data_IF_276167907117
#
_entry.id   IF_276167907117
#
_cell.length_a   1.000
_cell.length_b   1.000
_cell.length_c   1.000
_cell.angle_alpha   90.00
_cell.angle_beta   90.00
_cell.angle_gamma   90.00
#
_symmetry.space_group_name_H-M   'P 1'
#
loop_
_entity.id
_entity.type
_entity.pdbx_description
1 polymer ?
#
# COMPACT_ATOMS: atom_id res chain seq x y z
N UNK A 1 17.07 61.16 41.37
CA UNK A 1 17.56 59.94 41.49
C UNK A 1 18.28 59.11 40.16
N UNK A 2 18.84 58.03 40.44
CA UNK A 2 20.24 57.63 39.70
C UNK A 2 19.60 56.86 37.90
N UNK A 3 20.66 57.74 37.36
CA UNK A 3 20.56 56.68 35.86
C UNK A 3 21.88 55.81 36.09
N UNK A 4 21.38 54.13 35.56
CA UNK A 4 22.71 53.80 35.24
C UNK A 4 22.94 53.10 33.50
N UNK A 5 23.87 53.86 33.18
CA UNK A 5 24.94 53.79 32.32
C UNK A 5 25.58 52.12 32.31
N UNK A 6 25.40 50.97 31.13
CA UNK A 6 26.45 50.22 31.54
C UNK A 6 26.78 50.10 29.73
N UNK A 7 28.09 50.59 29.19
CA UNK A 7 28.57 50.70 28.26
C UNK A 7 29.76 49.55 29.16
N UNK A 8 29.65 48.48 27.87
CA UNK A 8 30.82 47.15 27.56
C UNK A 8 32.03 47.60 26.95
N UNK A 9 33.11 47.56 26.94
CA UNK A 9 33.75 47.74 25.86
C UNK A 9 34.44 46.39 24.94
N UNK A 10 34.05 46.36 23.35
CA UNK A 10 34.40 45.20 22.83
C UNK A 10 36.17 45.00 22.61
N UNK A 11 36.53 44.04 22.92
CA UNK A 11 37.96 43.77 22.48
C UNK A 11 38.16 43.09 21.10
N UNK A 12 39.02 43.31 20.43
CA UNK A 12 39.77 42.66 18.84
C UNK A 12 39.56 41.04 19.37
N UNK A 13 39.26 40.48 18.75
CA UNK A 13 40.42 39.00 18.61
C UNK A 13 41.12 38.98 17.69
N UNK A 14 42.49 38.39 17.77
CA UNK A 14 43.07 38.18 17.23
C UNK A 14 43.48 36.71 15.73
N UNK A 15 43.84 37.14 14.54
CA UNK A 15 43.70 36.11 13.22
C UNK A 15 43.97 34.85 13.77
N UNK A 16 43.33 33.83 13.50
CA UNK A 16 43.73 32.57 13.66
C UNK A 16 43.96 32.28 11.99
N UNK A 17 45.88 31.86 11.93
CA UNK A 17 46.22 31.65 10.59
C UNK A 17 45.31 29.81 10.56
N UNK A 18 45.02 29.59 9.28
CA UNK A 18 44.74 28.09 9.28
C UNK A 18 45.32 27.58 8.24
N UNK A 19 46.51 27.07 8.87
CA UNK A 19 47.89 26.10 7.63
C UNK A 19 47.18 24.45 7.16
N UNK A 20 46.46 25.22 6.45
CA UNK A 20 45.99 23.57 5.75
C UNK A 20 46.94 23.06 4.15
N UNK A 21 48.08 22.22 5.28
CA UNK A 21 48.72 21.51 4.36
C UNK A 21 47.91 20.38 3.98
N UNK A 22 48.17 20.08 2.40
CA UNK A 22 47.85 19.06 1.37
C UNK A 22 48.71 18.21 1.91
N UNK A 23 48.64 17.05 1.38
CA UNK A 23 49.13 15.87 1.12
C UNK A 23 48.73 14.61 -0.05
N UNK A 24 48.62 15.67 -1.02
CA UNK A 24 48.79 14.34 -2.74
C UNK A 24 50.10 13.46 -2.65
N UNK A 25 49.91 11.92 -2.98
CA UNK A 25 51.09 11.32 -3.85
C UNK A 25 50.42 10.13 -4.21
N UNK A 26 50.49 9.39 -5.46
CA UNK A 26 50.44 8.07 -5.82
C UNK A 26 50.84 6.92 -5.16
N UNK A 27 50.23 5.42 -5.01
CA UNK A 27 50.08 4.45 -6.65
C UNK A 27 49.36 3.45 -5.96
N UNK A 28 49.22 2.48 -6.40
CA UNK A 28 48.55 2.15 -8.16
C UNK A 28 48.98 0.66 -8.30
N UNK A 29 48.23 0.32 -9.05
CA UNK A 29 48.40 -1.34 -9.62
C UNK A 29 47.42 -2.34 -8.40
N UNK A 30 46.94 -3.60 -8.58
CA UNK A 30 47.26 -4.61 -10.10
C UNK A 30 45.52 -4.95 -10.34
N UNK A 31 45.42 -5.50 -11.60
CA UNK A 31 44.26 -5.69 -12.21
C UNK A 31 44.34 -7.66 -12.36
N UNK A 32 43.11 -8.09 -11.72
CA UNK A 32 43.23 -9.56 -11.67
C UNK A 32 41.67 -9.72 -12.05
N UNK A 33 41.74 -10.09 -13.49
CA UNK A 33 40.34 -10.48 -14.57
C UNK A 33 40.49 -11.68 -14.66
N UNK A 34 39.65 -11.90 -13.68
CA UNK A 34 38.42 -12.99 -13.38
C UNK A 34 37.45 -13.11 -14.32
N UNK A 35 37.91 -13.93 -15.58
CA UNK A 35 37.26 -14.09 -16.52
C UNK A 35 35.96 -15.07 -16.69
N UNK A 36 34.74 -14.46 -16.00
CA UNK A 36 33.35 -14.50 -16.08
C UNK A 36 33.10 -15.18 -17.53
N UNK A 37 33.04 -16.62 -17.24
CA UNK A 37 32.42 -17.53 -18.70
C UNK A 37 30.80 -16.27 -18.97
N UNK A 38 30.34 -16.30 -19.97
CA UNK A 38 29.05 -15.73 -19.96
C UNK A 38 28.03 -17.04 -20.07
N UNK A 39 27.74 -17.01 -18.89
CA UNK A 39 26.42 -18.18 -18.80
C UNK A 39 25.33 -18.02 -20.01
N UNK A 40 25.19 -18.80 -20.39
CA UNK A 40 24.38 -19.14 -21.29
C UNK A 40 22.76 -18.32 -21.73
N UNK A 41 22.69 -17.65 -22.89
CA UNK A 41 21.77 -17.27 -23.19
C UNK A 41 20.56 -16.83 -22.20
N UNK A 42 20.77 -15.93 -21.40
CA UNK A 42 19.37 -14.98 -21.22
C UNK A 42 18.42 -14.75 -22.57
N UNK A 43 17.47 -15.72 -22.34
CA UNK A 43 16.43 -15.21 -23.43
C UNK A 43 15.89 -14.24 -23.18
N UNK A 44 16.76 -13.28 -24.64
CA UNK A 44 16.18 -11.35 -24.49
C UNK A 44 14.80 -11.09 -24.08
N UNK A 45 13.94 -11.27 -22.84
CA UNK A 45 12.54 -10.96 -22.46
C UNK A 45 12.64 -9.33 -22.60
N UNK A 46 12.02 -8.67 -23.57
CA UNK A 46 11.84 -7.46 -24.42
C UNK A 46 10.54 -6.73 -23.89
N UNK A 47 11.16 -5.97 -22.75
CA UNK A 47 10.14 -5.49 -21.38
C UNK A 47 10.18 -3.66 -22.22
N UNK A 48 9.20 -3.13 -22.55
CA UNK A 48 8.23 -1.94 -23.05
C UNK A 48 8.51 -1.04 -21.95
N UNK A 49 9.11 0.00 -21.77
CA UNK A 49 9.02 0.87 -20.81
C UNK A 49 8.13 2.07 -20.86
N UNK A 50 7.08 2.76 -20.75
CA UNK A 50 6.67 4.33 -20.88
C UNK A 50 6.64 5.21 -20.11
N UNK A 51 7.35 6.43 -19.96
CA UNK A 51 7.93 6.92 -18.96
C UNK A 51 6.80 8.31 -19.05
N UNK A 52 5.74 8.61 -18.22
CA UNK A 52 4.91 9.72 -17.93
C UNK A 52 5.28 10.51 -16.59
N UNK A 53 5.91 12.08 -17.32
CA UNK A 53 6.14 13.25 -16.06
C UNK A 53 5.12 13.73 -15.80
N UNK A 54 4.46 14.30 -14.59
CA UNK A 54 3.68 14.97 -14.46
C UNK A 54 4.07 16.02 -12.90
N UNK A 55 3.26 16.67 -12.90
CA UNK A 55 3.33 18.02 -11.88
C UNK A 55 1.87 18.26 -11.32
N UNK A 56 1.54 17.59 -9.97
CA UNK A 56 -0.05 17.93 -9.09
C UNK A 56 0.42 18.55 -7.83
N UNK A 57 -0.65 19.67 -7.23
CA UNK A 57 -0.26 20.36 -6.44
C UNK A 57 1.74 20.57 -6.17
N UNK A 58 2.29 21.12 -6.89
CA UNK A 58 3.71 21.18 -6.73
C UNK A 58 4.45 19.63 -6.45
N UNK A 59 3.60 18.48 -6.69
CA UNK A 59 4.49 17.60 -6.22
C UNK A 59 4.80 16.62 -7.52
N UNK A 60 5.83 16.25 -8.25
CA UNK A 60 6.55 15.85 -9.36
C UNK A 60 6.48 14.63 -9.30
N UNK A 61 5.92 13.89 -10.06
CA UNK A 61 5.80 12.48 -9.74
C UNK A 61 6.42 11.87 -11.41
N UNK A 62 6.49 10.87 -11.56
CA UNK A 62 6.76 9.41 -12.50
C UNK A 62 5.70 8.34 -12.27
N UNK A 63 5.48 8.35 -14.02
CA UNK A 63 4.59 7.11 -14.15
C UNK A 63 5.17 6.30 -15.35
N UNK A 64 5.38 5.00 -14.81
CA UNK A 64 5.90 3.74 -15.37
C UNK A 64 5.09 2.83 -16.13
N UNK A 65 4.58 2.67 -17.60
CA UNK A 65 3.74 1.58 -17.38
C UNK A 65 4.45 0.37 -18.10
N UNK A 66 4.94 -0.26 -17.92
CA UNK A 66 5.57 -1.35 -18.38
C UNK A 66 5.11 -2.42 -18.91
N UNK A 67 5.14 -3.36 -20.16
CA UNK A 67 4.63 -3.89 -20.97
C UNK A 67 5.60 -5.34 -21.32
N UNK A 68 5.44 -6.06 -20.81
CA UNK A 68 5.81 -7.29 -21.25
C UNK A 68 5.67 -8.42 -21.81
N UNK A 69 5.58 -8.94 -22.75
CA UNK A 69 5.48 -10.40 -23.64
C UNK A 69 5.48 -11.59 -22.68
N UNK A 70 4.24 -12.33 -23.14
CA UNK A 70 4.66 -13.59 -21.86
C UNK A 70 5.51 -14.46 -22.88
N UNK A 71 5.56 -14.69 -23.64
CA UNK A 71 6.26 -15.66 -24.72
C UNK A 71 7.72 -14.62 -24.69
N UNK A 72 7.84 -13.82 -24.12
CA UNK A 72 9.21 -12.87 -24.17
C UNK A 72 9.52 -12.61 -25.69
N UNK A 73 8.52 -12.71 -26.40
CA UNK A 73 8.94 -11.81 -27.83
C UNK A 73 7.93 -10.88 -28.56
N UNK A 74 8.25 -9.96 -29.00
CA UNK A 74 7.30 -8.76 -29.62
C UNK A 74 6.40 -9.05 -30.49
N UNK A 75 5.40 -10.41 -30.09
CA UNK A 75 5.06 -10.74 -31.30
C UNK A 75 3.36 -10.97 -31.03
N UNK A 76 2.29 -10.91 -32.29
CA UNK A 76 1.25 -10.74 -31.70
C UNK A 76 0.77 -12.43 -31.02
N UNK A 77 0.26 -11.72 -29.57
CA UNK A 77 -0.02 -12.74 -28.36
C UNK A 77 -0.63 -12.19 -27.06
N UNK A 78 -0.04 -12.90 -25.74
CA UNK A 78 -0.81 -11.97 -24.46
C UNK A 78 0.91 -11.04 -23.89
N UNK A 79 0.06 -9.95 -23.34
CA UNK A 79 1.10 -9.14 -22.99
C UNK A 79 0.38 -8.83 -21.66
N UNK A 80 1.18 -8.74 -20.20
CA UNK A 80 1.21 -8.28 -19.20
C UNK A 80 1.78 -6.85 -18.77
N UNK A 81 0.81 -5.95 -18.05
CA UNK A 81 1.00 -4.70 -18.04
C UNK A 81 1.02 -4.72 -16.45
N UNK A 82 2.09 -3.70 -16.25
CA UNK A 82 2.21 -3.03 -14.80
C UNK A 82 2.61 -1.74 -14.66
N UNK A 83 1.88 -1.05 -14.02
CA UNK A 83 2.06 0.39 -13.35
C UNK A 83 2.21 0.86 -12.26
N UNK A 84 3.58 1.34 -11.83
CA UNK A 84 4.39 1.93 -11.39
C UNK A 84 4.62 3.42 -10.93
N UNK A 85 4.90 4.24 -10.01
CA UNK A 85 4.95 5.05 -9.71
C UNK A 85 6.23 5.44 -8.86
N UNK A 86 6.81 6.64 -9.23
CA UNK A 86 8.28 7.28 -8.76
C UNK A 86 8.07 8.57 -8.65
N UNK A 87 8.32 8.50 -7.06
CA UNK A 87 8.46 10.18 -6.35
C UNK A 87 9.14 9.84 -5.51
N UNK A 88 10.25 11.58 -6.40
CA UNK A 88 11.36 11.78 -5.34
C UNK A 88 12.18 10.48 -4.76
N UNK A 89 12.70 9.62 -6.05
CA UNK A 89 13.94 8.32 -5.69
C UNK A 89 13.40 7.29 -5.38
N UNK A 90 11.87 7.18 -4.88
CA UNK A 90 11.25 6.15 -4.78
C UNK A 90 10.04 5.29 -5.29
N UNK A 91 10.13 4.35 -6.36
CA UNK A 91 9.70 3.74 -7.19
C UNK A 91 8.35 2.69 -6.32
N UNK A 92 7.35 2.47 -6.60
CA UNK A 92 6.40 1.50 -6.25
C UNK A 92 5.32 0.88 -6.84
N UNK A 93 5.21 -0.29 -7.05
CA UNK A 93 3.45 -0.57 -7.89
C UNK A 93 2.59 0.30 -7.12
N UNK A 94 1.32 0.64 -8.19
CA UNK A 94 0.66 1.21 -8.22
C UNK A 94 -0.41 0.10 -7.86
N UNK A 95 -0.42 -1.15 -8.89
CA UNK A 95 -1.84 -1.81 -8.93
C UNK A 95 -1.47 -3.13 -9.19
N UNK A 96 -2.31 -4.20 -9.14
CA UNK A 96 -1.57 -5.70 -10.22
C UNK A 96 -1.56 -5.48 -11.34
N UNK A 97 -0.95 -6.31 -12.04
CA UNK A 97 -0.71 -6.35 -13.50
C UNK A 97 -1.93 -6.58 -13.97
N UNK A 98 -2.36 -6.04 -14.99
CA UNK A 98 -3.53 -6.49 -15.83
C UNK A 98 -2.46 -7.50 -17.50
N UNK A 99 -3.22 -8.38 -17.86
CA UNK A 99 -2.99 -8.80 -18.74
C UNK A 99 -3.73 -8.57 -19.69
N UNK A 100 -3.43 -8.98 -21.55
CA UNK A 100 -4.63 -8.56 -22.60
C UNK A 100 -3.84 -9.16 -24.00
N UNK A 101 -4.52 -9.83 -24.96
CA UNK A 101 -4.32 -10.15 -26.12
C UNK A 101 -4.11 -9.08 -26.88
N UNK A 102 -3.33 -9.20 -27.57
CA UNK A 102 -2.89 -7.98 -29.01
C UNK A 102 -2.38 -8.37 -30.07
N UNK A 103 -2.34 -7.84 -31.06
CA UNK A 103 -1.88 -7.84 -32.33
C UNK A 103 -1.47 -6.79 -33.18
N UNK A 104 -1.32 -5.41 -31.76
CA UNK A 104 -0.10 -4.44 -32.21
C UNK A 104 1.05 -4.72 -31.69
N UNK A 105 2.31 -4.01 -32.37
CA UNK A 105 3.53 -3.96 -32.14
C UNK A 105 3.26 -3.03 -30.99
N UNK A 106 4.02 -3.33 -29.40
CA UNK A 106 4.39 -3.24 -28.01
C UNK A 106 4.58 -1.71 -28.06
N UNK A 107 5.81 -1.57 -29.44
CA UNK A 107 6.14 0.00 -29.40
C UNK A 107 5.09 1.05 -29.84
N UNK A 108 4.33 1.02 -30.19
CA UNK A 108 3.34 1.60 -31.26
C UNK A 108 2.24 2.18 -29.96
N UNK A 109 2.41 1.69 -29.18
CA UNK A 109 1.61 2.10 -27.85
C UNK A 109 1.32 3.24 -27.97
N UNK A 110 0.34 3.83 -27.22
CA UNK A 110 0.21 5.37 -27.02
C UNK A 110 -0.94 5.09 -25.58
N UNK A 111 -0.23 5.97 -24.24
CA UNK A 111 -0.96 6.22 -22.96
C UNK A 111 -1.50 7.51 -23.26
N UNK A 112 -2.96 7.88 -22.35
CA UNK A 112 -3.29 9.05 -21.99
C UNK A 112 -2.96 9.06 -20.14
N UNK A 113 -1.90 9.64 -19.87
CA UNK A 113 -2.17 9.26 -18.34
C UNK A 113 -2.47 10.69 -17.70
N UNK A 114 -3.67 10.84 -16.61
CA UNK A 114 -3.77 11.88 -16.17
C UNK A 114 -4.10 11.29 -14.39
N UNK A 115 -4.26 12.77 -13.79
CA UNK A 115 -4.93 12.92 -12.16
C UNK A 115 -5.85 13.86 -11.79
N UNK A 116 -6.70 13.47 -11.18
CA UNK A 116 -7.43 14.57 -10.86
C UNK A 116 -8.01 14.74 -9.57
N UNK A 117 -8.22 15.82 -8.52
CA UNK A 117 -8.11 15.37 -7.23
C UNK A 117 -9.52 14.77 -6.60
N UNK A 118 -9.12 13.41 -5.73
CA UNK A 118 -10.14 12.41 -5.55
C UNK A 118 -11.59 13.04 -5.21
N UNK A 119 -13.01 12.27 -5.51
CA UNK A 119 -14.16 12.68 -4.69
C UNK A 119 -13.72 13.25 -3.54
N UNK A 120 -13.52 13.02 -2.84
CA UNK A 120 -13.38 13.28 -1.31
C UNK A 120 -12.15 14.06 -1.10
N UNK A 121 -11.71 14.74 -1.72
CA UNK A 121 -9.79 15.65 -1.38
C UNK A 121 -9.85 16.33 -0.42
N UNK A 122 -11.16 17.09 -0.20
CA UNK A 122 -11.71 18.24 0.89
C UNK A 122 -11.74 17.57 2.10
N UNK A 123 -12.09 16.06 2.49
CA UNK A 123 -12.17 15.70 3.35
C UNK A 123 -11.20 14.70 3.98
N UNK A 124 -10.15 14.25 2.71
CA UNK A 124 -9.05 13.44 3.62
C UNK A 124 -7.89 14.18 4.20
N UNK A 125 -7.54 13.65 5.20
CA UNK A 125 -6.52 14.74 5.83
C UNK A 125 -5.35 13.88 5.40
N UNK A 126 -3.96 14.85 4.94
CA UNK A 126 -3.60 16.19 4.78
C UNK A 126 -4.50 16.10 3.62
N UNK A 127 -4.90 17.38 3.62
CA UNK A 127 -5.22 18.16 2.48
C UNK A 127 -4.54 18.23 1.37
N UNK A 128 -5.25 18.24 0.43
CA UNK A 128 -3.98 18.08 -0.96
C UNK A 128 -3.51 17.45 -1.73
N UNK A 129 -3.58 15.90 -0.81
CA UNK A 129 -2.54 14.87 -0.75
C UNK A 129 -3.26 13.95 -1.52
N UNK A 130 -4.86 13.32 -1.77
CA UNK A 130 -5.66 12.56 -2.74
C UNK A 130 -5.73 13.12 -4.03
N UNK A 131 -5.41 11.95 -4.77
CA UNK A 131 -5.54 12.26 -6.29
C UNK A 131 -6.02 10.81 -6.80
N UNK A 132 -7.05 10.88 -7.76
CA UNK A 132 -7.71 9.62 -8.57
C UNK A 132 -6.52 9.77 -10.22
N UNK A 133 -5.77 8.52 -9.84
CA UNK A 133 -5.54 8.17 -11.46
C UNK A 133 -6.23 7.67 -12.35
N UNK A 134 -5.88 8.22 -13.76
CA UNK A 134 -6.50 7.36 -14.72
C UNK A 134 -5.08 7.03 -15.66
N UNK A 135 -5.47 5.79 -16.49
CA UNK A 135 -4.80 5.23 -17.50
C UNK A 135 -5.31 5.27 -18.34
N UNK A 136 -5.58 5.23 -19.86
CA UNK A 136 -6.16 4.88 -21.10
C UNK A 136 -4.81 4.66 -21.95
N UNK A 137 -5.83 3.47 -22.47
CA UNK A 137 -4.13 2.63 -23.83
C UNK A 137 -5.32 3.29 -25.29
N UNK A 138 -4.51 4.08 -25.85
CA UNK A 138 -4.71 4.60 -27.46
C UNK A 138 -4.11 3.64 -28.03
N UNK A 139 -5.24 2.96 -29.42
CA UNK A 139 -4.56 2.07 -30.25
C UNK A 139 -5.36 2.77 -31.49
N UNK A 140 -4.75 2.64 -32.60
CA UNK A 140 -5.66 3.00 -34.10
C UNK A 140 -7.19 3.51 -33.75
N UNK A 141 -7.03 4.51 -33.21
CA UNK A 141 -7.98 5.57 -32.71
C UNK A 141 -9.42 4.95 -32.08
N UNK A 142 -9.23 3.98 -30.88
CA UNK A 142 -9.87 3.48 -29.86
C UNK A 142 -9.11 3.75 -28.71
N UNK A 143 -10.16 4.18 -27.83
CA UNK A 143 -9.73 4.43 -26.39
C UNK A 143 -9.84 3.55 -25.58
N UNK A 144 -8.72 2.48 -24.53
CA UNK A 144 -9.21 1.83 -23.86
C UNK A 144 -9.22 2.41 -22.28
N UNK A 145 -10.16 2.29 -21.68
CA UNK A 145 -9.77 2.63 -20.15
C UNK A 145 -8.96 1.49 -19.13
N UNK A 146 -7.43 1.25 -19.23
CA UNK A 146 -6.58 0.44 -18.49
C UNK A 146 -6.22 0.40 -17.36
N UNK A 147 -5.60 1.05 -16.74
CA UNK A 147 -5.36 1.84 -14.88
C UNK A 147 -6.73 2.51 -14.76
N UNK A 148 -6.43 2.26 -13.07
CA UNK A 148 -7.80 2.93 -12.44
C UNK A 148 -7.04 3.09 -11.29
N UNK A 149 -6.59 4.25 -10.56
CA UNK A 149 -6.53 4.39 -8.98
C UNK A 149 -7.28 5.20 -8.10
N UNK A 150 -8.18 5.44 -7.27
CA UNK A 150 -9.09 5.96 -7.10
C UNK A 150 -8.52 6.80 -5.66
N UNK A 151 -7.52 5.76 -5.07
CA UNK A 151 -7.15 6.83 -3.58
C UNK A 151 -5.30 6.50 -3.33
N UNK A 152 -5.04 7.49 -4.78
CA UNK A 152 -3.89 7.80 -4.85
C UNK A 152 -3.20 8.70 -4.06
N UNK A 153 -2.35 8.65 -2.84
CA UNK A 153 -2.19 9.40 -1.44
C UNK A 153 -0.81 10.07 -1.41
N UNK A 154 -0.02 11.48 -1.99
CA UNK A 154 0.70 11.81 -2.29
C UNK A 154 0.76 12.89 -2.66
N UNK A 155 1.91 13.47 -1.36
CA UNK A 155 2.07 15.37 -1.49
C UNK A 155 3.07 15.56 -0.93
N UNK A 156 4.05 16.85 -1.36
CA UNK A 156 4.37 17.62 -0.76
C UNK A 156 4.37 18.59 -0.06
N UNK A 157 5.33 18.71 1.11
CA UNK A 157 5.07 19.44 2.50
C UNK A 157 3.74 19.55 3.02
N UNK A 158 2.81 18.03 3.27
CA UNK A 158 1.71 18.26 4.18
C UNK A 158 1.36 18.38 5.10
N UNK A 159 0.67 19.01 5.45
CA UNK A 159 -0.04 19.76 6.96
C UNK A 159 -0.61 18.08 8.05
N UNK A 160 0.40 17.33 8.40
CA UNK A 160 -0.24 16.97 9.38
C UNK A 160 -0.62 17.03 11.18
N UNK A 161 -0.34 18.58 10.78
CA UNK A 161 -0.94 19.33 12.46
C UNK A 161 -2.69 19.14 12.15
N UNK A 162 -3.03 19.55 11.20
CA UNK A 162 -4.61 19.45 10.61
C UNK A 162 -5.31 18.47 10.66
N UNK A 163 -4.53 16.95 11.69
CA UNK A 163 -5.38 16.27 12.16
C UNK A 163 -5.75 15.91 13.29
N UNK A 164 -6.84 15.97 13.55
CA UNK A 164 -7.37 16.40 14.95
C UNK A 164 -7.22 14.94 15.62
N UNK A 165 -7.25 14.46 17.22
CA UNK A 165 -6.82 13.70 17.80
C UNK A 165 -6.07 12.67 17.44
N UNK A 166 -4.67 13.04 16.29
CA UNK A 166 -4.46 12.15 15.74
C UNK A 166 -2.50 12.12 16.93
N UNK A 167 -2.61 10.67 16.96
CA UNK A 167 -1.11 9.97 17.88
C UNK A 167 -0.23 9.74 16.58
N UNK A 168 0.93 10.62 17.05
CA UNK A 168 1.67 10.47 16.08
C UNK A 168 2.87 9.10 17.14
N UNK A 169 3.49 8.45 15.93
CA UNK A 169 5.07 7.63 16.86
C UNK A 169 5.95 8.07 16.47
N UNK A 170 7.28 8.85 17.19
CA UNK A 170 8.08 9.23 16.99
C UNK A 170 9.49 8.26 16.87
N UNK A 171 10.44 8.66 15.70
CA UNK A 171 11.19 7.65 16.19
C UNK A 171 12.17 7.33 17.02
N UNK A 172 12.36 5.81 17.90
CA UNK A 172 12.87 6.00 18.60
C UNK A 172 14.71 5.39 18.24
N UNK A 173 14.99 4.35 17.63
CA UNK A 173 16.23 3.97 16.64
C UNK A 173 15.92 3.49 15.17
N UNK A 174 17.41 3.34 14.98
CA UNK A 174 17.60 2.65 14.00
C UNK A 174 18.67 1.98 14.10
N UNK A 175 18.46 0.45 12.83
CA UNK A 175 19.22 -0.60 12.88
C UNK A 175 20.06 -0.31 11.18
N UNK A 176 20.86 -1.54 10.66
CA UNK A 176 21.07 -1.45 9.47
C UNK A 176 19.78 -1.84 8.33
N UNK A 177 19.37 -2.04 8.75
CA UNK A 177 18.16 -3.31 7.91
C UNK A 177 16.92 -2.29 9.12
N UNK A 178 16.65 -1.89 9.79
CA UNK A 178 15.11 -1.61 10.91
C UNK A 178 15.26 0.18 10.87
N UNK A 179 14.14 0.37 11.32
CA UNK A 179 13.76 1.34 11.80
C UNK A 179 12.82 1.03 13.05
N UNK A 180 12.69 1.86 14.20
CA UNK A 180 11.74 1.88 15.33
C UNK A 180 11.27 3.32 15.46
N UNK A 181 9.93 2.67 15.42
CA UNK A 181 8.94 3.94 16.26
C UNK A 181 8.55 3.86 17.33
N UNK A 182 8.44 4.69 18.12
CA UNK A 182 7.38 4.76 19.41
C UNK A 182 6.12 5.68 19.42
N UNK A 183 4.91 4.95 19.72
CA UNK A 183 3.64 6.26 19.95
C UNK A 183 2.49 5.41 20.77
N UNK A 184 1.57 6.25 21.02
CA UNK A 184 0.77 5.87 22.23
C UNK A 184 -0.43 5.48 21.27
N UNK A 185 -0.61 4.22 21.44
CA UNK A 185 -2.47 4.50 21.39
C UNK A 185 -3.50 3.50 21.88
N UNK A 186 -4.75 4.65 22.13
CA UNK A 186 -5.38 3.96 22.95
C UNK A 186 -4.89 4.23 24.51
N UNK A 187 -4.31 4.51 24.96
CA UNK A 187 -3.29 4.93 26.40
C UNK A 187 -2.36 3.68 26.20
N UNK A 188 -2.44 2.73 25.67
CA UNK A 188 -1.09 1.73 25.26
C UNK A 188 0.12 2.28 24.45
N UNK A 189 1.27 1.70 24.75
CA UNK A 189 2.84 2.21 24.67
C UNK A 189 2.85 1.36 23.40
N UNK A 190 3.06 1.48 22.07
CA UNK A 190 3.59 0.64 20.95
C UNK A 190 4.39 1.15 20.07
N UNK A 191 5.47 -0.10 19.85
CA UNK A 191 6.54 -0.15 19.39
C UNK A 191 6.01 -0.42 17.88
N UNK A 192 6.16 0.39 16.81
CA UNK A 192 6.34 0.12 15.62
C UNK A 192 7.35 -0.40 14.58
N UNK A 193 8.08 -1.48 14.18
CA UNK A 193 8.88 -1.73 13.52
C UNK A 193 9.19 -1.95 12.36
N UNK A 194 9.91 -1.27 11.62
CA UNK A 194 9.81 -1.17 9.85
C UNK A 194 11.30 -2.10 9.38
N UNK A 195 11.12 -3.05 9.01
CA UNK A 195 12.18 -3.45 8.43
C UNK A 195 12.72 -3.39 6.98
N UNK A 196 13.53 -3.41 6.02
CA UNK A 196 13.77 -3.97 5.02
C UNK A 196 14.79 -4.82 4.36
N UNK A 197 14.31 -5.67 3.46
CA UNK A 197 15.21 -6.64 2.79
C UNK A 197 15.67 -6.11 1.53
N UNK A 198 16.91 -6.28 1.23
CA UNK A 198 17.83 -6.13 -0.38
C UNK A 198 17.30 -7.26 -1.02
N UNK A 199 16.29 -6.98 -2.22
CA UNK A 199 16.06 -8.46 -3.11
C UNK A 199 16.95 -8.40 -4.27
N UNK A 200 17.14 -7.64 -4.94
CA UNK A 200 17.90 -7.35 -5.78
C UNK A 200 18.34 -6.05 -6.43
N UNK A 201 19.39 -5.60 -7.19
CA UNK A 201 19.88 -3.94 -7.37
C UNK A 201 19.15 -2.64 -6.31
N UNK A 202 18.59 -2.08 -7.08
CA UNK A 202 17.70 -1.27 -5.45
C UNK A 202 16.92 -1.01 -5.51
N UNK A 203 16.06 -2.90 -5.56
CA UNK A 203 15.06 -3.34 -5.05
C UNK A 203 14.60 -3.80 -3.65
N UNK A 204 13.79 -3.42 -2.85
CA UNK A 204 14.00 -3.55 -1.55
C UNK A 204 12.66 -4.35 -0.88
N UNK A 205 12.59 -5.13 0.06
CA UNK A 205 11.13 -5.79 0.54
C UNK A 205 11.24 -4.90 1.70
N UNK A 206 9.98 -4.52 2.15
CA UNK A 206 9.83 -3.73 3.31
C UNK A 206 8.20 -4.54 4.22
N UNK A 207 9.00 -4.90 5.26
CA UNK A 207 7.71 -5.02 6.24
C UNK A 207 7.31 -4.06 7.52
N UNK A 208 6.22 -4.41 7.97
CA UNK A 208 5.93 -3.24 9.36
C UNK A 208 5.28 -4.14 10.25
N UNK A 209 5.80 -4.34 11.53
CA UNK A 209 5.53 -5.16 12.48
C UNK A 209 4.95 -3.87 13.54
N UNK A 210 4.13 -4.41 14.98
CA UNK A 210 4.00 -3.62 16.03
C UNK A 210 4.08 -4.23 16.98
N UNK A 211 4.31 -3.84 18.05
CA UNK A 211 4.23 -4.40 19.62
C UNK A 211 4.05 -3.82 20.75
N UNK A 212 3.06 -4.39 21.17
CA UNK A 212 2.90 -4.02 22.73
C UNK A 212 2.21 -4.66 23.70
N UNK A 213 3.07 -4.28 24.76
CA UNK A 213 3.16 -5.61 25.98
C UNK A 213 3.63 -7.14 25.78
N UNK A 214 4.42 -6.97 24.78
CA UNK A 214 4.94 -7.97 24.63
C UNK A 214 4.15 -9.09 23.33
N UNK A 215 3.04 -8.35 23.08
CA UNK A 215 2.26 -9.08 21.75
C UNK A 215 1.86 -8.06 20.67
N UNK A 216 2.13 -8.59 19.59
CA UNK A 216 2.54 -7.84 18.14
C UNK A 216 1.90 -8.90 17.33
N UNK A 217 1.66 -8.24 15.85
CA UNK A 217 1.70 -8.67 14.78
C UNK A 217 2.26 -8.19 13.16
N UNK A 218 2.29 -8.70 12.06
CA UNK A 218 2.53 -8.24 11.34
C UNK A 218 1.45 -7.25 10.41
N UNK A 219 1.76 -5.86 10.44
CA UNK A 219 0.46 -5.07 9.76
C UNK A 219 0.56 -5.16 7.85
N UNK A 220 2.00 -5.18 7.74
CA UNK A 220 2.31 -4.96 6.47
C UNK A 220 3.68 -6.24 5.90
N UNK A 221 3.44 -6.93 5.10
CA UNK A 221 4.39 -7.81 4.90
C UNK A 221 4.61 -7.73 3.12
N UNK A 222 5.72 -7.75 2.28
CA UNK A 222 6.20 -7.88 1.41
C UNK A 222 6.05 -6.31 0.03
N UNK A 223 5.63 -5.47 0.92
CA UNK A 223 5.80 -4.19 0.11
C UNK A 223 7.30 -3.55 -0.41
N UNK A 224 7.20 -4.18 -1.62
CA UNK A 224 8.41 -4.19 -2.52
C UNK A 224 8.42 -2.45 -3.28
N UNK A 225 9.61 -2.08 -2.85
CA UNK A 225 9.72 -0.88 -3.83
C UNK A 225 11.37 -0.42 -4.11
N UNK A 226 11.76 0.60 -5.50
CA UNK A 226 12.53 0.39 -5.83
C UNK A 226 13.34 1.87 -5.46
N UNK A 227 14.44 1.81 -4.73
CA UNK A 227 14.47 3.38 -4.19
C UNK A 227 16.23 3.78 -4.66
N UNK A 228 16.39 4.74 -5.26
CA UNK A 228 17.61 5.38 -5.12
C UNK A 228 18.87 6.19 -4.67
N UNK A 229 19.06 5.28 -3.94
CA UNK A 229 19.94 5.58 -2.75
C UNK A 229 20.05 4.74 -1.85
N UNK A 230 19.99 5.26 -0.26
CA UNK A 230 20.19 4.77 1.02
C UNK A 230 18.55 4.65 1.14
N UNK A 231 18.46 3.38 1.44
CA UNK A 231 16.98 3.11 2.40
C UNK A 231 17.14 3.67 3.35
N UNK A 232 17.70 4.07 4.35
CA UNK A 232 17.80 3.99 5.92
C UNK A 232 17.83 6.12 5.72
N UNK A 233 17.74 6.64 4.59
CA UNK A 233 17.01 8.04 4.01
C UNK A 233 15.63 8.24 4.38
N UNK A 234 14.80 6.92 3.78
CA UNK A 234 13.48 6.84 3.73
C UNK A 234 13.71 6.88 5.42
N UNK A 235 12.40 7.55 5.77
CA UNK A 235 11.69 7.72 6.88
C UNK A 235 10.08 7.81 6.74
N UNK A 236 9.17 7.32 8.03
CA UNK A 236 7.88 6.95 8.00
C UNK A 236 7.10 7.66 8.76
N UNK A 237 6.16 8.60 8.19
CA UNK A 237 5.12 9.18 9.42
C UNK A 237 4.06 8.05 9.41
N UNK A 238 3.86 7.87 10.77
CA UNK A 238 2.91 6.90 11.48
C UNK A 238 2.06 7.23 12.57
N UNK A 239 0.85 7.32 12.26
CA UNK A 239 0.07 8.19 12.98
C UNK A 239 -1.46 6.83 13.50
N UNK A 240 -2.05 6.75 14.74
CA UNK A 240 -3.50 6.84 14.58
C UNK A 240 -4.11 8.11 15.15
N UNK A 241 -5.95 7.96 14.73
CA UNK A 241 -6.78 8.53 14.94
C UNK A 241 -7.42 7.65 16.19
N UNK A 242 -8.02 8.27 17.22
CA UNK A 242 -9.41 7.46 17.95
C UNK A 242 -10.18 7.27 17.15
N UNK A 243 -11.03 6.09 17.34
CA UNK A 243 -12.71 5.66 16.50
C UNK A 243 -13.43 5.49 18.12
N UNK A 244 -14.57 5.86 17.85
CA UNK A 244 -15.93 5.55 18.48
C UNK A 244 -16.22 3.98 18.69
N UNK A 245 -15.63 3.68 20.15
CA UNK A 245 -15.64 2.26 20.23
C UNK A 245 -16.19 1.60 21.42
N UNK A 246 -16.44 0.24 21.88
CA UNK A 246 -16.86 -0.44 23.14
C UNK A 246 -15.81 -1.63 23.32
N UNK A 247 -15.22 -1.42 24.26
CA UNK A 247 -14.65 -0.62 25.04
C UNK A 247 -13.86 1.08 24.54
N UNK A 248 -14.12 2.21 25.12
CA UNK A 248 -13.64 3.06 24.56
C UNK A 248 -12.61 2.84 24.32
N UNK A 249 -11.66 3.62 23.33
CA UNK A 249 -9.93 3.82 23.03
C UNK A 249 -9.39 2.39 22.83
N UNK A 250 -10.19 1.51 22.39
CA UNK A 250 -9.73 0.15 21.94
C UNK A 250 -9.78 0.14 20.37
N UNK A 251 -10.54 0.80 19.66
CA UNK A 251 -10.27 1.06 18.02
C UNK A 251 -10.03 2.33 17.76
N UNK A 252 -9.09 2.19 16.75
CA UNK A 252 -8.39 3.65 15.84
C UNK A 252 -8.29 3.14 14.10
N UNK A 253 -8.07 4.25 13.67
CA UNK A 253 -7.58 4.27 12.74
C UNK A 253 -6.07 4.31 12.41
N UNK A 254 -5.11 3.34 11.91
CA UNK A 254 -3.63 3.65 11.55
C UNK A 254 -3.59 3.66 10.34
N UNK A 255 -2.46 4.74 10.02
CA UNK A 255 -2.01 5.84 8.63
C UNK A 255 -0.64 5.83 8.78
N UNK A 256 -0.09 5.01 7.43
CA UNK A 256 1.67 4.70 7.30
C UNK A 256 2.08 5.83 5.90
N UNK A 257 2.85 6.60 6.44
CA UNK A 257 3.02 7.57 5.17
C UNK A 257 4.36 7.46 4.97
N UNK A 258 5.00 6.95 3.60
CA UNK A 258 6.31 6.98 3.72
C UNK A 258 6.76 8.45 3.38
N UNK A 259 7.79 9.15 3.85
CA UNK A 259 8.54 10.39 3.87
C UNK A 259 9.69 10.45 3.63
N UNK A 260 10.36 11.85 1.98
CA UNK A 260 11.48 11.33 1.64
C UNK A 260 12.14 13.40 1.41
N UNK A 261 13.32 13.50 2.09
CA UNK A 261 13.24 14.56 1.64
C UNK A 261 13.49 15.24 0.14
N UNK A 262 13.17 16.14 -0.27
CA UNK A 262 13.63 16.37 -1.81
C UNK A 262 14.94 17.21 -1.86
N UNK A 263 15.93 16.60 -2.75
CA UNK A 263 17.07 16.98 -2.92
C UNK A 263 17.06 18.69 -3.32
N UNK A 264 17.51 19.21 -2.25
CA UNK A 264 17.84 20.51 -2.77
C UNK A 264 18.98 20.47 -4.36
N UNK A 265 18.35 21.75 -5.39
CA UNK A 265 19.11 21.57 -6.47
C UNK A 265 20.33 21.96 -6.18
N UNK A 266 21.42 21.54 -6.27
CA UNK A 266 22.58 21.98 -6.54
C UNK A 266 23.62 23.03 -7.46
N UNK A 267 22.23 23.72 -8.13
CA UNK A 267 22.48 24.70 -9.07
C UNK A 267 23.07 25.92 -8.61
N UNK A 268 24.01 26.26 -8.51
CA UNK A 268 24.78 27.45 -7.57
C UNK A 268 23.84 28.42 -8.16
N UNK A 269 23.49 28.70 -9.35
CA UNK A 269 22.54 30.37 -9.97
C UNK A 269 21.30 30.52 -9.69
N UNK A 270 20.73 29.35 -8.73
CA UNK A 270 19.56 29.50 -8.31
C UNK A 270 19.53 29.16 -6.89
N UNK A 271 20.36 28.53 -6.08
CA UNK A 271 20.30 27.92 -5.10
C UNK A 271 20.75 29.40 -3.74
N UNK A 272 20.08 30.15 -3.33
CA UNK A 272 19.89 30.57 -2.39
C UNK A 272 19.46 29.80 -1.30
N UNK A 273 21.06 29.20 0.06
CA UNK A 273 20.10 28.49 1.23
C UNK A 273 19.93 29.72 2.22
N UNK A 274 17.80 29.37 1.86
CA UNK A 274 17.42 29.53 3.25
C UNK A 274 17.60 28.33 4.28
N UNK A 275 17.40 29.04 5.43
CA UNK A 275 17.65 28.34 6.33
C UNK A 275 16.47 27.31 7.56
N UNK A 276 15.37 27.02 6.05
CA UNK A 276 14.35 26.42 6.78
C UNK A 276 14.22 25.23 5.28
N UNK A 277 14.91 25.14 4.15
CA UNK A 277 13.83 24.93 2.85
C UNK A 277 13.98 23.29 2.91
N UNK A 278 13.87 22.32 4.12
CA UNK A 278 13.98 21.24 4.03
C UNK A 278 12.68 20.36 3.44
N UNK A 279 12.09 20.38 1.92
CA UNK A 279 10.96 20.45 1.81
C UNK A 279 10.88 18.79 1.72
N UNK A 280 9.82 17.99 1.70
CA UNK A 280 9.62 16.56 2.21
C UNK A 280 8.25 16.34 1.09
N UNK A 281 8.66 14.88 0.35
CA UNK A 281 7.32 14.53 0.01
C UNK A 281 6.81 13.34 0.69
N UNK A 282 5.60 13.16 0.74
CA UNK A 282 4.92 11.89 1.70
C UNK A 282 3.81 11.44 0.26
N UNK A 283 4.16 10.01 0.92
CA UNK A 283 3.53 8.41 -0.16
C UNK A 283 2.69 7.61 1.50
N UNK A 284 1.17 8.16 0.92
CA UNK A 284 0.77 6.60 1.96
C UNK A 284 0.34 5.43 1.56
N UNK A 285 1.64 4.46 1.86
CA UNK A 285 1.75 2.97 1.94
C UNK A 285 1.17 1.70 2.48
N UNK A 286 0.17 2.69 3.53
CA UNK A 286 -0.65 1.91 4.31
C UNK A 286 -1.62 2.37 5.00
N UNK A 287 -2.93 1.46 5.49
CA UNK A 287 -4.07 2.18 6.16
C UNK A 287 -4.83 0.86 6.50
N UNK A 288 -4.96 0.91 8.07
CA UNK A 288 -6.23 -0.14 8.69
C UNK A 288 -6.83 1.11 9.26
N UNK A 289 -8.36 0.62 9.22
CA UNK A 289 -9.13 1.54 9.72
C UNK A 289 -9.95 0.35 11.35
N UNK A 290 -9.58 -0.10 11.30
CA UNK A 290 -10.38 -1.02 12.77
C UNK A 290 -9.13 -1.31 13.57
N UNK A 291 -7.74 -0.79 13.51
CA UNK A 291 -6.45 -1.19 14.37
C UNK A 291 -7.40 -1.60 15.97
N UNK A 292 -7.13 -2.44 16.25
CA UNK A 292 -7.91 -2.48 18.13
C UNK A 292 -6.60 -3.21 19.03
N UNK A 293 -6.48 -2.35 19.46
CA UNK A 293 -5.17 -1.94 20.44
C UNK A 293 -5.64 -1.11 21.37
N UNK A 294 -5.41 -0.98 22.96
CA UNK A 294 -5.60 -0.05 23.65
C UNK A 294 -4.89 -0.61 25.09
N UNK A 295 -4.62 0.39 26.21
CA UNK A 295 -4.61 0.51 27.46
C UNK A 295 -4.94 0.50 28.44
N UNK A 296 -5.35 -0.18 29.17
CA UNK A 296 -6.30 -0.14 30.75
C UNK A 296 -7.85 0.09 30.17
N UNK A 297 -8.22 -0.55 29.30
CA UNK A 297 -9.32 -0.80 28.60
C UNK A 297 -10.21 -0.99 29.84
N UNK A 298 -11.51 -0.31 30.17
CA UNK A 298 -12.42 0.00 30.87
C UNK A 298 -13.73 -1.26 30.52
N UNK A 299 -13.40 -2.21 30.82
CA UNK A 299 -14.36 -3.08 30.37
C UNK A 299 -15.80 -3.45 31.44
N UNK A 300 -15.20 -2.99 32.96
CA UNK A 300 -16.60 -2.37 33.94
C UNK A 300 -17.68 -1.20 33.30
N UNK A 301 -17.26 -0.55 32.42
CA UNK A 301 -17.62 0.86 32.28
C UNK A 301 -19.12 0.35 31.18
N UNK A 302 -18.80 -1.13 30.15
CA UNK A 302 -19.09 -1.52 28.74
C UNK A 302 -21.23 -2.27 29.61
N UNK A 303 -21.09 -2.25 31.25
CA UNK A 303 -22.15 -2.17 31.85
C UNK A 303 -23.13 -3.66 32.07
N UNK A 304 -24.20 -3.76 32.67
CA UNK A 304 -24.70 -4.91 33.64
C UNK A 304 -25.14 -5.85 32.32
N UNK A 305 -25.09 -5.52 30.58
CA UNK A 305 -25.36 -5.78 29.90
C UNK A 305 -24.14 -7.38 29.26
N UNK A 306 -23.48 -6.89 29.44
CA UNK A 306 -22.20 -8.07 28.72
C UNK A 306 -21.89 -9.49 29.54
N UNK A 307 -22.02 -10.36 28.88
CA UNK A 307 -21.84 -11.45 29.61
C UNK A 307 -20.35 -11.70 29.60
N UNK A 308 -19.51 -11.85 30.48
CA UNK A 308 -18.28 -12.00 30.53
C UNK A 308 -17.61 -13.54 31.09
N UNK A 309 -16.90 -14.29 29.75
CA UNK A 309 -16.39 -15.36 30.44
C UNK A 309 -15.24 -15.14 31.87
N UNK A 310 -15.77 -16.20 32.69
CA UNK A 310 -14.82 -16.58 33.77
C UNK A 310 -13.72 -17.41 33.37
N UNK A 311 -12.54 -17.04 34.13
CA UNK A 311 -10.94 -17.90 33.59
C UNK A 311 -11.69 -19.41 33.76
N UNK A 312 -10.87 -20.41 33.22
CA UNK A 312 -11.17 -21.87 33.97
C UNK A 312 -10.16 -22.16 35.07
N UNK A 313 -10.89 -23.17 36.11
CA UNK A 313 -10.39 -22.62 37.47
C UNK A 313 -9.25 -23.42 37.50
N UNK A 314 -8.49 -24.20 36.25
CA UNK A 314 -7.61 -24.87 36.42
C UNK A 314 -6.11 -24.03 36.04
N UNK A 315 -6.27 -23.00 35.93
CA UNK A 315 -5.49 -22.13 34.53
C UNK A 315 -5.62 -22.27 33.64
N UNK A 316 -4.31 -22.14 32.52
CA UNK A 316 -3.75 -22.66 31.28
C UNK A 316 -3.12 -23.98 31.11
N UNK A 317 -4.51 -24.86 30.39
CA UNK A 317 -3.69 -26.07 30.28
C UNK A 317 -2.69 -26.41 29.10
N UNK A 318 -1.34 -26.96 29.54
CA UNK A 318 -0.41 -27.51 28.38
C UNK A 318 -0.69 -28.34 27.57
N UNK A 319 -1.56 -28.54 26.57
CA UNK A 319 -1.20 -29.38 25.78
C UNK A 319 -0.51 -29.92 24.83
N UNK A 320 0.34 -30.69 25.60
CA UNK A 320 1.30 -31.39 24.76
C UNK A 320 0.97 -32.06 23.39
N UNK A 321 0.59 -31.73 22.06
CA UNK A 321 -0.15 -32.39 21.34
C UNK A 321 1.48 -33.23 20.70
N UNK A 322 1.44 -33.99 20.45
CA UNK A 322 2.28 -35.16 19.78
C UNK A 322 2.83 -34.54 18.26
N UNK A 323 3.56 -34.26 17.91
CA UNK A 323 4.13 -33.67 16.87
C UNK A 323 3.73 -34.77 15.51
N UNK A 324 2.65 -34.28 14.50
CA UNK A 324 2.32 -34.98 13.29
C UNK A 324 3.17 -35.61 12.71
N UNK A 325 3.37 -37.28 12.51
CA UNK A 325 4.70 -37.35 11.77
C UNK A 325 4.65 -36.51 10.55
N UNK A 326 6.07 -35.35 10.30
CA UNK A 326 6.51 -34.79 9.25
C UNK A 326 6.67 -35.76 8.12
N UNK A 327 5.25 -35.91 6.92
CA UNK A 327 5.16 -36.50 5.72
C UNK A 327 6.31 -36.56 5.06
N UNK A 328 7.67 -35.36 5.85
CA UNK A 328 8.28 -35.75 4.35
C UNK A 328 9.52 -36.67 3.83
N UNK A 329 9.29 -37.57 5.47
CA UNK A 329 9.79 -39.38 4.96
C UNK A 329 8.97 -40.05 3.83
N UNK A 330 7.70 -39.68 3.96
CA UNK A 330 7.22 -40.64 2.95
C UNK A 330 7.00 -39.98 1.13
N UNK A 331 7.44 -38.71 1.26
CA UNK A 331 7.68 -38.02 -0.09
C UNK A 331 9.26 -37.95 -0.52
N UNK A 332 10.05 -38.24 0.00
CA UNK A 332 11.70 -39.05 -0.19
C UNK A 332 11.14 -40.07 -0.37
N UNK A 333 10.55 -41.13 0.07
CA UNK A 333 10.57 -42.50 0.45
C UNK A 333 10.12 -42.70 -1.15
N UNK A 334 8.78 -42.25 -1.81
CA UNK A 334 7.84 -42.21 -3.31
C UNK A 334 9.05 -41.31 -4.12
N UNK A 335 9.64 -40.40 -3.70
CA UNK A 335 10.76 -40.18 -4.74
C UNK A 335 11.86 -40.86 -5.11
N UNK A 336 12.24 -41.54 -4.04
CA UNK A 336 13.51 -43.22 -4.57
C UNK A 336 12.69 -43.90 -4.89
N UNK A 337 11.37 -44.34 -4.63
CA UNK A 337 10.92 -45.77 -4.88
C UNK A 337 10.73 -45.55 -6.08
N UNK A 338 10.47 -44.12 -6.97
CA UNK A 338 10.24 -43.60 -8.05
C UNK A 338 11.49 -43.77 -9.35
N UNK A 339 12.34 -43.02 -8.63
CA UNK A 339 13.56 -43.21 -8.94
C UNK A 339 14.00 -44.47 -9.24
N UNK A 340 14.04 -45.69 -8.56
CA UNK A 340 14.53 -46.48 -8.69
C UNK A 340 13.76 -47.63 -9.20
N UNK A 341 12.49 -47.42 -9.72
CA UNK A 341 11.45 -48.03 -10.57
C UNK A 341 11.72 -47.08 -12.32
N UNK A 342 12.40 -46.12 -12.20
CA UNK A 342 12.75 -45.54 -13.41
C UNK A 342 14.27 -46.18 -13.75
N UNK A 343 14.97 -46.16 -13.21
CA UNK A 343 16.37 -47.06 -13.33
C UNK A 343 16.04 -48.48 -13.61
N UNK A 344 15.27 -49.45 -13.37
CA UNK A 344 14.84 -50.68 -13.50
C UNK A 344 14.22 -50.51 -15.04
N UNK A 345 13.50 -49.39 -15.13
CA UNK A 345 13.10 -49.69 -16.71
C UNK A 345 14.44 -48.79 -17.75
N UNK A 346 15.19 -48.55 -17.48
CA UNK A 346 16.86 -48.20 -17.90
C UNK A 346 17.75 -49.45 -18.16
N UNK A 347 17.24 -50.81 -17.42
CA UNK A 347 18.21 -51.62 -17.66
C UNK A 347 18.10 -51.86 -18.52
N UNK A 348 19.09 -52.24 -19.99
CA UNK A 348 19.34 -52.74 -21.07
C UNK A 348 18.78 -54.29 -20.84
N UNK A 349 17.37 -54.61 -21.53
CA UNK A 349 16.96 -55.81 -22.16
C UNK A 349 18.02 -56.46 -22.75
N UNK A 350 18.32 -57.58 -22.42
CA UNK A 350 19.84 -58.37 -23.29
C UNK A 350 19.29 -58.98 -24.46
N UNK A 351 18.79 -58.64 -25.51
CA UNK A 351 17.90 -59.28 -26.52
C UNK A 351 19.27 -60.07 -27.18
N UNK A 352 18.98 -61.62 -27.00
CA UNK A 352 19.48 -62.17 -28.45
C UNK A 352 19.46 -61.58 -29.81
N UNK A 353 20.02 -61.96 -30.33
CA UNK A 353 20.18 -61.59 -32.06
C UNK A 353 19.95 -62.37 -32.97
N UNK A 354 18.96 -62.09 -34.04
CA UNK A 354 18.43 -62.22 -35.22
C UNK A 354 17.95 -61.63 -36.44
N UNK A 355 18.63 -60.80 -36.75
CA UNK A 355 18.16 -61.05 -38.43
C UNK A 355 16.83 -60.14 -38.68
N UNK A 356 16.81 -58.75 -40.20
CA UNK A 356 16.02 -58.81 -40.65
C UNK A 356 14.62 -59.12 -41.05
N UNK A 357 13.44 -58.46 -41.73
CA UNK A 357 13.76 -58.02 -43.24
C UNK A 357 13.07 -56.80 -43.95
N UNK A 358 13.11 -56.68 -44.41
CA UNK A 358 12.07 -55.63 -45.15
C UNK A 358 10.57 -55.59 -44.90
N UNK A 359 9.04 -55.09 -45.32
CA UNK A 359 8.89 -54.82 -46.63
C UNK A 359 7.91 -53.45 -46.47
N UNK A 360 7.48 -52.36 -47.07
CA UNK A 360 6.40 -51.45 -47.34
C UNK A 360 5.05 -51.74 -47.07
N UNK A 361 4.53 -50.60 -47.76
CA UNK A 361 2.49 -50.60 -47.45
C UNK A 361 2.24 -50.22 -46.14
N UNK A 362 0.45 -49.98 -45.69
CA UNK A 362 -0.58 -49.20 -46.95
C UNK A 362 -1.37 -48.54 -46.20
N UNK A 363 -1.63 -47.71 -47.04
CA UNK A 363 -3.44 -47.06 -46.63
C UNK A 363 -4.21 -46.23 -45.26
N UNK A 364 -4.64 -45.32 -45.27
CA UNK A 364 -5.94 -44.88 -44.59
C UNK A 364 -6.66 -45.61 -43.86
N UNK A 365 -7.20 -44.65 -43.03
CA UNK A 365 -8.43 -44.87 -42.80
C UNK A 365 -8.16 -43.41 -41.62
N UNK A 366 -9.84 -42.59 -42.06
CA UNK A 366 -10.54 -41.74 -41.25
C UNK A 366 -11.04 -42.12 -40.29
N UNK A 367 -11.49 -41.91 -38.99
CA UNK A 367 -11.92 -42.35 -38.00
C UNK A 367 -12.69 -41.14 -37.27
N UNK A 368 -14.11 -40.62 -37.45
CA UNK A 368 -15.56 -39.97 -36.62
C UNK A 368 -14.74 -40.41 -34.84
N UNK A 369 -15.05 -39.06 -34.16
CA UNK A 369 -15.04 -39.58 -32.69
C UNK A 369 -16.45 -39.90 -32.25
N UNK A 370 -16.78 -40.67 -31.42
CA UNK A 370 -18.30 -41.10 -31.31
C UNK A 370 -18.69 -40.15 -30.45
N UNK A 371 -20.19 -40.16 -30.41
CA UNK A 371 -21.04 -39.09 -29.86
C UNK A 371 -21.21 -39.39 -28.23
N UNK A 372 -20.75 -38.61 -26.63
CA UNK A 372 -21.16 -39.23 -25.51
C UNK A 372 -22.54 -39.50 -25.26
N UNK A 373 -22.71 -40.46 -24.60
CA UNK A 373 -23.76 -40.57 -23.87
C UNK A 373 -25.13 -40.02 -23.49
N UNK A 374 -26.15 -39.78 -23.22
CA UNK A 374 -27.03 -39.24 -22.65
C UNK A 374 -27.49 -39.57 -21.02
N UNK A 375 -27.38 -38.87 -20.43
CA UNK A 375 -28.16 -38.89 -19.02
C UNK A 375 -26.86 -39.01 -18.17
N UNK A 376 -26.49 -37.61 -17.18
CA UNK A 376 -26.23 -37.62 -15.86
C UNK A 376 -26.94 -36.54 -15.55
N UNK A 377 -27.73 -36.63 -14.43
CA UNK A 377 -28.62 -35.71 -14.05
C UNK A 377 -27.57 -34.98 -13.04
N UNK A 378 -27.63 -33.73 -12.71
CA UNK A 378 -26.81 -33.20 -11.52
C UNK A 378 -27.70 -33.03 -10.39
N UNK A 379 -27.86 -33.23 -9.49
CA UNK A 379 -28.51 -32.85 -8.50
C UNK A 379 -28.43 -31.00 -7.71
N UNK A 380 -29.39 -30.74 -7.67
CA UNK A 380 -29.46 -29.18 -7.24
C UNK A 380 -28.51 -28.47 -6.21
N UNK A 381 -28.06 -27.13 -6.61
CA UNK A 381 -28.16 -26.33 -5.49
C UNK A 381 -28.08 -26.41 -3.93
N UNK A 382 -26.42 -26.44 -3.43
CA UNK A 382 -26.11 -25.82 -1.97
C UNK A 382 -26.15 -24.61 -2.04
N UNK A 383 -27.01 -24.07 -0.97
CA UNK A 383 -27.31 -22.41 -0.93
C UNK A 383 -26.08 -22.06 0.10
N UNK A 384 -24.90 -21.28 0.15
CA UNK A 384 -23.95 -20.99 1.11
C UNK A 384 -24.59 -19.38 1.56
N UNK A 385 -24.52 -19.58 2.79
CA UNK A 385 -25.32 -18.00 3.67
C UNK A 385 -24.52 -17.17 3.71
N UNK A 386 -24.71 -16.32 3.14
CA UNK A 386 -24.43 -14.69 3.02
C UNK A 386 -24.76 -13.76 4.22
N UNK A 387 -23.55 -13.75 5.53
CA UNK A 387 -23.95 -12.95 6.64
C UNK A 387 -23.59 -11.58 5.81
N UNK A 388 -24.93 -10.25 6.04
CA UNK A 388 -24.47 -9.18 5.45
C UNK A 388 -24.93 -8.49 6.68
N UNK A 389 -23.94 -7.63 7.68
CA UNK A 389 -24.23 -6.24 8.28
C UNK A 389 -24.94 -5.38 7.85
N UNK A 390 -26.42 -5.19 8.15
CA UNK A 390 -26.96 -3.81 7.50
C UNK A 390 -26.78 -3.03 8.99
N UNK A 391 -25.96 -2.06 8.66
CA UNK A 391 -25.84 -0.66 9.48
C UNK A 391 -26.84 0.08 9.97
N UNK A 392 -27.92 -0.10 11.31
CA UNK A 392 -28.46 0.95 11.59
C UNK A 392 -27.93 2.67 12.01
N UNK A 393 -29.14 3.14 10.65
CA UNK A 393 -29.25 4.58 10.73
C UNK A 393 -29.98 4.85 12.51
N UNK A 394 -28.96 5.08 13.35
CA UNK A 394 -30.04 5.82 14.70
C UNK A 394 -30.49 7.17 14.18
N UNK A 395 -31.84 8.10 14.61
CA UNK A 395 -31.71 9.57 14.62
C UNK A 395 -31.32 9.84 15.74
N UNK A 396 -30.80 10.94 16.11
CA UNK A 396 -30.73 11.89 17.19
C UNK A 396 -31.27 11.81 18.34
N UNK A 397 -31.67 11.63 19.61
CA UNK A 397 -32.87 12.18 20.45
C UNK A 397 -32.17 13.37 21.09
N UNK A 398 -32.63 14.60 20.74
CA UNK A 398 -32.41 15.95 21.24
C UNK A 398 -33.12 16.14 22.51
N UNK A 399 -32.20 15.78 23.74
CA UNK A 399 -32.39 16.51 25.02
C UNK A 399 -32.72 17.92 25.07
N UNK A 400 -33.59 18.86 25.58
CA UNK A 400 -33.32 20.04 25.62
C UNK A 400 -33.22 20.05 27.29
N UNK A 401 -32.53 20.48 27.29
CA UNK A 401 -31.63 21.26 29.13
C UNK A 401 -32.53 22.60 29.12
N UNK A 402 -33.04 22.63 30.70
CA UNK A 402 -33.73 24.10 31.25
C UNK A 402 -32.77 24.76 31.32
N UNK A 403 -32.99 26.35 30.72
CA UNK A 403 -31.98 26.86 30.94
C UNK A 403 -33.18 28.19 32.28
N UNK A 404 -32.08 28.28 32.86
CA UNK A 404 -32.61 29.09 34.07
C UNK A 404 -32.03 30.66 33.68
N UNK A 405 -32.44 31.37 33.81
CA UNK A 405 -32.45 33.66 34.27
C UNK A 405 -33.28 33.93 33.40
N UNK A 406 -34.05 35.14 34.30
CA UNK A 406 -35.13 35.88 33.54
C UNK A 406 -34.35 37.49 33.07
N UNK A 407 -35.70 37.68 32.53
CA UNK A 407 -35.31 39.14 31.71
C UNK A 407 -34.36 40.37 32.24
N UNK A 408 -34.13 41.20 31.69
CA UNK A 408 -33.79 42.66 31.72
C UNK A 408 -33.95 43.75 30.45
N UNK A 409 -35.34 44.67 30.79
CA UNK A 409 -35.46 45.42 29.81
C UNK A 409 -34.35 46.34 29.14
N UNK A 410 -34.63 46.53 27.85
CA UNK A 410 -35.08 48.18 27.22
C UNK A 410 -35.28 48.51 25.76
N UNK A 411 -35.96 48.91 25.32
CA UNK A 411 -35.89 49.47 24.18
C UNK A 411 -35.53 49.59 22.78
N UNK A 412 -37.12 49.45 21.78
CA UNK A 412 -36.73 50.26 20.61
C UNK A 412 -36.13 51.20 19.85
N UNK A 413 -36.03 51.13 18.86
CA UNK A 413 -36.15 52.27 17.83
C UNK A 413 -36.37 51.60 16.27
N UNK A 414 -37.12 52.14 15.71
CA UNK A 414 -37.07 51.44 14.34
C UNK A 414 -36.85 53.04 12.89
N UNK A 415 -36.45 52.78 12.09
CA UNK A 415 -37.97 53.27 10.78
C UNK A 415 -37.67 52.43 9.69
N UNK A 416 -38.77 51.59 9.55
CA UNK A 416 -39.50 51.81 7.98
C UNK A 416 -38.94 51.71 6.43
N UNK A 417 -39.13 50.45 5.86
CA UNK A 417 -39.69 50.73 4.88
C UNK A 417 -38.80 50.51 3.12
N UNK A 418 -38.31 49.78 2.39
CA UNK A 418 -39.04 50.03 1.08
C UNK A 418 -39.01 48.49 0.22
N UNK A 419 -40.39 48.17 -0.22
CA UNK A 419 -40.14 47.58 -1.25
C UNK A 419 -40.17 46.37 -2.00
N UNK A 420 -41.09 45.51 -1.89
CA UNK A 420 -41.15 44.51 -3.42
C UNK A 420 -40.23 44.36 -4.23
N UNK A 421 -39.59 42.69 -4.55
CA UNK A 421 -40.22 42.17 -5.78
C UNK A 421 -40.61 40.80 -5.79
N UNK A 422 -41.59 39.81 -6.11
CA UNK A 422 -41.26 38.80 -6.55
C UNK A 422 -40.77 38.03 -7.37
N UNK A 423 -40.65 36.17 -6.80
CA UNK A 423 -41.07 35.70 -8.03
C UNK A 423 -41.29 34.14 -7.07
N UNK A 424 -41.78 33.61 -7.93
CA UNK A 424 -42.36 32.29 -7.77
C UNK A 424 -42.04 30.85 -8.89
N UNK A 425 -41.35 30.20 -7.55
CA UNK A 425 -41.08 29.16 -7.94
C UNK A 425 -42.09 27.81 -7.44
N UNK A 426 -42.38 26.80 -8.08
CA UNK A 426 -43.71 25.51 -7.59
C UNK A 426 -42.55 24.34 -7.11
N UNK A 427 -42.86 23.72 -6.58
CA UNK A 427 -42.34 22.23 -5.45
C UNK A 427 -43.54 21.36 -6.90
N UNK A 428 -42.64 20.25 -7.01
CA UNK A 428 -43.02 19.37 -7.44
C UNK A 428 -44.17 18.13 -6.48
N UNK A 429 -44.42 17.67 -7.06
CA UNK A 429 -45.90 16.55 -5.81
C UNK A 429 -45.00 15.35 -5.51
N UNK A 430 -45.07 15.22 -4.28
CA UNK A 430 -44.71 13.81 -3.63
C UNK A 430 -45.58 12.55 -3.90
N UNK A 431 -45.22 11.42 -4.22
CA UNK A 431 -45.83 10.47 -4.72
C UNK A 431 -46.55 9.45 -3.42
N UNK A 432 -46.80 9.18 -2.62
CA UNK A 432 -47.15 8.48 -1.97
C UNK A 432 -46.80 6.94 -1.92
N UNK A 433 -46.28 6.06 -1.17
CA UNK A 433 -46.16 4.45 -1.80
C UNK A 433 -47.02 4.15 -0.75
N UNK A 434 -48.04 2.97 -1.25
CA UNK A 434 -48.94 2.22 -0.16
C UNK A 434 -47.64 1.38 0.39
N UNK A 435 -48.22 0.97 1.82
CA UNK A 435 -47.78 -0.20 2.48
C UNK A 435 -48.69 -1.65 2.27
N UNK A 436 -48.06 -2.51 1.76
CA UNK A 436 -48.53 -3.71 2.18
C UNK A 436 -48.17 -4.40 3.23
N UNK A 437 -49.33 -5.37 4.10
CA UNK A 437 -49.37 -5.74 5.31
C UNK A 437 -49.00 -7.51 5.20
N UNK A 438 -47.65 -8.35 5.18
CA UNK A 438 -48.17 -9.39 5.03
C UNK A 438 -47.94 -9.89 6.45
N UNK A 439 -48.63 -10.84 7.06
CA UNK A 439 -48.78 -11.83 8.42
C UNK A 439 -47.42 -12.92 8.30
N UNK A 440 -46.61 -13.12 8.93
CA UNK A 440 -46.15 -14.71 9.04
C UNK A 440 -47.10 -15.56 10.43
N UNK A 441 -47.05 -16.86 9.81
CA UNK A 441 -47.47 -17.77 10.70
C UNK A 441 -46.21 -18.93 10.96
#
# INVERSE_FOLDING_TARGET
>A
MTAFNYMMPSRPLPPVEMDFRSPSVHSGLVSTSVSRRPSGSDAGFKRYVYTYNMLAAQTPMQFYISVEPYDGKPTAGQYQFRLSMRVNGIERPLSESVTRHMSVDPRKLSFVVFVFPGKNAKQVLPLNSLWSLRVWLRVDGVDHQFFKVDDLLVGKDLDFHAIGDASFARRAGNGPDYQVYQGYVGKALITFTVRWQRIRDQLYKYSLEYEGGGVGDVLLNDLRMRIDGDPLAVSFLIYTIPVQSMPVGATHRMRVWLRSLVPLTTDPAISHPLPFNDSFIYQRIFKLDDFKVGGRLEFNALGNKLVMAFPHRGGPETITTARPPIKQDKEKEKEREERDRVREREKPATTPSSQRSHTYSNQNHGGLPPPPPPGAQYPAHMVSPQVTFSSQTYAPYHQQLPNPYPNGHMNQLQPVRATDRREHARSPPQVQKSKARVEII
#
